data_IF_697718600673
#
_entry.id   IF_697718600673
#
_cell.length_a   1.000
_cell.length_b   1.000
_cell.length_c   1.000
_cell.angle_alpha   90.00
_cell.angle_beta   90.00
_cell.angle_gamma   90.00
#
_symmetry.space_group_name_H-M   'P 1'
#
loop_
_entity.id
_entity.type
_entity.pdbx_description
1 polymer ?
#
# COMPACT_ATOMS: atom_id res chain seq x y z
N UNK A 1 15.05 7.60 -20.09
CA UNK A 1 13.57 6.83 -20.37
C UNK A 1 13.76 6.09 -20.29
N UNK A 2 14.21 5.18 -20.84
CA UNK A 2 14.49 3.52 -20.53
C UNK A 2 14.29 3.39 -18.93
N UNK A 3 15.37 3.76 -18.57
CA UNK A 3 16.16 3.83 -16.89
C UNK A 3 14.83 3.88 -15.83
N UNK A 4 13.76 4.90 -16.45
CA UNK A 4 12.92 5.41 -15.49
C UNK A 4 11.68 4.04 -15.58
N UNK A 5 11.31 3.49 -16.52
CA UNK A 5 10.44 2.59 -16.62
C UNK A 5 11.15 1.32 -16.02
N UNK A 6 12.16 0.95 -16.55
CA UNK A 6 12.87 0.00 -15.56
C UNK A 6 12.92 -0.15 -14.06
N UNK A 7 13.32 1.12 -13.58
CA UNK A 7 13.51 1.17 -12.33
C UNK A 7 11.42 1.25 -11.83
N UNK A 8 10.63 1.62 -12.66
CA UNK A 8 9.29 1.05 -11.59
C UNK A 8 8.81 -0.17 -11.69
N UNK A 9 8.95 -0.89 -13.09
CA UNK A 9 9.29 -2.46 -13.05
C UNK A 9 9.38 -3.37 -12.01
N UNK A 10 11.04 -2.98 -12.13
CA UNK A 10 11.73 -3.79 -11.02
C UNK A 10 11.26 -3.55 -9.27
N UNK A 11 10.88 -2.38 -8.94
CA UNK A 11 10.02 -2.05 -7.66
C UNK A 11 8.64 -3.11 -7.72
N UNK A 12 8.51 -2.98 -8.60
CA UNK A 12 7.04 -3.47 -8.87
C UNK A 12 7.05 -5.21 -8.73
N UNK A 13 8.36 -5.44 -9.47
CA UNK A 13 8.49 -7.03 -9.44
C UNK A 13 8.49 -7.46 -7.73
N UNK A 14 9.55 -6.54 -7.14
CA UNK A 14 9.88 -7.06 -5.52
C UNK A 14 9.05 -6.26 -4.73
N UNK A 15 7.67 -5.66 -4.84
CA UNK A 15 6.48 -5.53 -4.29
C UNK A 15 5.99 -7.10 -4.19
N UNK A 16 5.97 -7.55 -5.22
CA UNK A 16 4.99 -8.97 -5.79
C UNK A 16 5.58 -9.49 -5.52
N UNK A 17 7.13 -9.98 -5.26
CA UNK A 17 7.95 -10.90 -4.73
C UNK A 17 7.78 -10.81 -3.22
N UNK A 18 7.76 -9.76 -2.54
CA UNK A 18 7.50 -9.75 -0.82
C UNK A 18 6.11 -10.21 -0.29
N UNK A 19 5.29 -9.98 -1.39
CA UNK A 19 4.02 -10.52 -1.28
C UNK A 19 3.59 -11.85 -1.04
N UNK A 20 4.54 -12.51 -2.42
CA UNK A 20 4.40 -13.93 -2.57
C UNK A 20 4.75 -14.68 -1.60
N UNK A 21 6.00 -14.06 -0.91
CA UNK A 21 6.81 -14.58 0.32
C UNK A 21 5.44 -15.56 0.74
N UNK A 22 4.91 -14.49 1.54
CA UNK A 22 3.83 -15.33 2.61
C UNK A 22 3.18 -16.40 2.34
N UNK A 23 3.22 -17.03 1.13
CA UNK A 23 2.76 -18.26 0.83
C UNK A 23 3.91 -19.68 0.63
N UNK A 24 4.96 -19.01 0.82
CA UNK A 24 6.19 -20.04 0.36
C UNK A 24 6.85 -19.85 1.16
N UNK A 25 7.57 -18.98 2.19
CA UNK A 25 8.58 -18.92 2.60
C UNK A 25 8.24 -18.82 4.30
N UNK A 26 8.94 -19.61 5.36
CA UNK A 26 8.40 -20.04 6.99
C UNK A 26 8.37 -18.59 7.23
N UNK A 27 7.84 -17.41 7.76
CA UNK A 27 8.09 -16.68 8.47
C UNK A 27 7.79 -15.30 7.27
N UNK A 28 7.51 -15.93 6.00
CA UNK A 28 7.32 -14.70 5.09
C UNK A 28 6.00 -14.08 4.60
N UNK A 29 5.54 -13.87 5.81
CA UNK A 29 4.47 -12.91 7.02
C UNK A 29 5.37 -11.35 6.84
N UNK A 30 6.41 -11.88 7.43
CA UNK A 30 6.96 -10.62 7.47
C UNK A 30 7.81 -9.87 6.41
N UNK A 31 8.17 -10.34 5.96
CA UNK A 31 8.49 -10.09 4.32
C UNK A 31 7.45 -9.64 3.49
N UNK A 32 6.35 -9.96 3.49
CA UNK A 32 4.46 -9.50 2.82
C UNK A 32 3.96 -8.37 3.78
N UNK A 33 4.72 -8.00 5.40
CA UNK A 33 4.52 -6.48 5.13
C UNK A 33 5.61 -5.52 5.03
N UNK A 34 6.67 -5.87 3.82
CA UNK A 34 7.40 -4.99 2.97
C UNK A 34 6.17 -4.68 1.64
N UNK A 35 5.40 -5.56 1.05
CA UNK A 35 4.63 -5.41 -0.08
C UNK A 35 4.72 -3.22 -0.33
N UNK A 36 4.60 -2.87 0.58
CA UNK A 36 3.84 -1.23 0.43
C UNK A 36 5.16 -0.60 0.08
N UNK A 37 6.49 -0.90 0.36
CA UNK A 37 7.76 0.04 0.64
C UNK A 37 8.25 0.23 -0.45
N UNK A 38 8.09 -0.90 -1.73
CA UNK A 38 8.64 -0.87 -2.97
C UNK A 38 7.97 0.36 -3.94
N UNK A 39 6.55 0.03 -3.68
CA UNK A 39 5.32 0.58 -4.67
C UNK A 39 5.89 2.27 -4.07
N UNK A 40 5.59 2.89 -2.48
CA UNK A 40 6.54 4.05 -2.34
C UNK A 40 7.74 4.44 -2.39
N UNK A 41 8.26 3.67 -2.53
CA UNK A 41 9.89 4.58 -3.23
C UNK A 41 9.61 4.68 -5.11
N UNK A 42 8.78 3.98 -5.49
CA UNK A 42 8.75 4.19 -6.72
C UNK A 42 7.89 5.49 -6.83
N UNK A 43 6.96 5.84 -6.40
CA UNK A 43 5.85 7.15 -6.32
C UNK A 43 6.89 8.23 -5.52
N UNK A 44 7.72 8.26 -4.64
CA UNK A 44 7.99 9.37 -4.16
C UNK A 44 9.30 9.87 -4.83
N UNK A 45 10.24 8.91 -5.31
CA UNK A 45 11.39 9.27 -6.24
C UNK A 45 11.15 9.20 -7.68
N UNK A 46 10.19 8.94 -8.35
CA UNK A 46 10.16 8.69 -9.78
C UNK A 46 8.54 9.42 -10.22
N UNK A 47 7.57 9.48 -8.92
CA UNK A 47 6.60 10.45 -9.38
C UNK A 47 5.09 9.54 -9.23
N UNK A 48 3.99 9.93 -9.58
CA UNK A 48 2.54 8.81 -9.55
C UNK A 48 2.65 8.08 -10.56
N UNK A 49 3.19 8.63 -11.73
CA UNK A 49 3.60 7.49 -13.43
C UNK A 49 3.92 6.27 -12.94
N UNK A 50 4.92 6.73 -12.20
CA UNK A 50 6.04 4.86 -11.92
C UNK A 50 5.35 4.43 -10.73
N UNK A 51 4.47 4.93 -9.47
CA UNK A 51 4.26 3.94 -8.94
C UNK A 51 2.56 3.26 -9.54
N UNK A 52 2.09 3.75 -10.45
CA UNK A 52 1.13 3.33 -11.49
C UNK A 52 1.66 1.87 -12.23
N UNK A 53 2.56 2.49 -12.69
CA UNK A 53 3.68 1.37 -13.21
C UNK A 53 4.05 0.44 -12.62
N UNK A 54 5.15 0.46 -11.34
CA UNK A 54 5.06 -0.66 -10.37
C UNK A 54 3.78 -1.20 -9.65
N UNK A 55 3.00 -0.55 -8.83
CA UNK A 55 1.88 -1.25 -9.14
C UNK A 55 0.91 -1.86 -9.66
N UNK A 56 0.74 -1.93 -11.26
CA UNK A 56 0.52 -2.72 -12.25
C UNK A 56 1.36 -4.05 -12.78
N UNK A 57 2.86 -3.96 -12.25
CA UNK A 57 3.47 -4.82 -12.69
C UNK A 57 3.60 -5.88 -11.34
N UNK A 58 3.31 -5.18 -9.92
CA UNK A 58 3.12 -5.84 -8.53
C UNK A 58 2.01 -6.88 -9.05
N UNK A 59 0.88 -6.20 -9.77
CA UNK A 59 -0.51 -7.07 -9.42
C UNK A 59 0.01 -7.94 -10.74
N UNK A 60 0.15 -7.91 -11.86
CA UNK A 60 0.82 -9.18 -12.71
C UNK A 60 1.65 -9.97 -12.18
N UNK A 61 2.54 -9.73 -11.30
CA UNK A 61 3.29 -10.99 -10.41
C UNK A 61 2.57 -11.72 -9.68
N UNK A 62 1.92 -10.78 -9.07
CA UNK A 62 0.93 -11.56 -7.66
C UNK A 62 -0.23 -12.61 -8.81
N UNK A 63 -0.79 -11.90 -10.25
CA UNK A 63 -1.41 -12.77 -10.48
C UNK A 63 -1.58 -14.28 -11.10
N UNK A 64 -0.56 -14.20 -11.29
CA UNK A 64 0.59 -16.02 -11.85
C UNK A 64 0.04 -17.19 -11.04
N UNK A 65 0.36 -16.94 -9.78
CA UNK A 65 -0.07 -17.76 -8.97
C UNK A 65 -1.21 -17.77 -8.14
N UNK A 66 -1.66 -16.40 -7.93
CA UNK A 66 -3.47 -16.20 -7.43
C UNK A 66 -4.29 -16.18 -8.18
N UNK A 67 -4.50 -16.16 -8.98
CA UNK A 67 -5.51 -15.38 -10.51
C UNK A 67 -5.93 -14.03 -10.13
N UNK A 68 -6.53 -13.99 -11.47
CA UNK A 68 -7.35 -12.20 -11.44
C UNK A 68 -8.21 -11.61 -10.16
N UNK A 69 -8.38 -12.47 -8.65
CA UNK A 69 -9.06 -12.44 -7.56
C UNK A 69 -7.77 -12.09 -6.75
N UNK A 70 -7.06 -13.11 -6.61
CA UNK A 70 -5.62 -12.49 -5.96
C UNK A 70 -5.28 -10.97 -6.13
N UNK A 71 -4.74 -11.04 -7.76
CA UNK A 71 -4.31 -9.84 -8.03
C UNK A 71 -5.73 -8.68 -7.81
N UNK A 72 -6.49 -8.54 -7.80
CA UNK A 72 -7.30 -7.53 -7.12
C UNK A 72 -7.12 -7.08 -5.85
N UNK A 73 -7.45 -8.07 -4.84
CA UNK A 73 -7.10 -8.39 -4.12
C UNK A 73 -6.07 -7.34 -3.33
N UNK A 74 -4.92 -8.15 -3.84
CA UNK A 74 -3.63 -7.24 -3.53
C UNK A 74 -3.43 -5.74 -4.23
N UNK A 75 -4.06 -5.52 -5.09
CA UNK A 75 -4.45 -4.14 -5.69
C UNK A 75 -5.21 -3.06 -4.31
N UNK A 76 -6.45 -4.19 -3.99
CA UNK A 76 -7.06 -2.64 -3.15
C UNK A 76 -6.47 -2.81 -1.51
N UNK A 77 -5.50 -3.92 -1.62
CA UNK A 77 -5.46 -3.45 -0.20
C UNK A 77 -3.79 -3.26 0.14
N UNK A 78 -2.66 -3.19 -1.35
CA UNK A 78 -1.59 -3.01 -1.36
C UNK A 78 -1.58 -1.53 -2.29
N UNK A 79 -1.97 -1.80 -3.28
CA UNK A 79 -1.54 -0.54 -4.42
C UNK A 79 -2.32 0.57 -4.68
N UNK A 80 -3.36 0.15 -4.06
CA UNK A 80 -4.61 1.40 -4.15
C UNK A 80 -4.39 2.66 -2.90
N UNK A 81 -3.98 2.05 -1.44
CA UNK A 81 -3.69 3.14 -0.62
C UNK A 81 -2.47 3.87 -0.61
N UNK A 82 -1.14 2.99 -1.45
CA UNK A 82 0.01 3.77 -1.88
C UNK A 82 -0.07 4.55 -2.95
N UNK A 83 -1.19 4.59 -3.80
CA UNK A 83 -1.41 5.34 -5.05
C UNK A 83 -2.14 6.69 -4.19
N UNK A 84 -2.85 6.61 -3.82
CA UNK A 84 -3.68 7.59 -2.87
C UNK A 84 -2.99 8.42 -1.93
N UNK A 85 -1.92 7.93 -1.78
CA UNK A 85 -0.91 8.46 -0.27
C UNK A 85 0.13 8.77 -0.96
N UNK A 86 0.60 8.83 -1.98
CA UNK A 86 1.81 9.21 -2.80
C UNK A 86 1.01 10.49 -3.64
N UNK A 87 0.01 10.13 -4.19
CA UNK A 87 -0.75 11.57 -4.84
C UNK A 87 -0.70 12.79 -3.71
N UNK A 88 -1.17 12.00 -2.63
CA UNK A 88 -1.11 13.29 -1.49
C UNK A 88 0.20 13.76 -0.66
N UNK A 89 0.99 12.90 -1.15
CA UNK A 89 2.37 13.74 -0.86
C UNK A 89 2.82 14.50 -1.53
N UNK A 90 2.82 14.32 -3.01
CA UNK A 90 3.33 14.91 -3.92
C UNK A 90 2.26 16.14 -4.00
N UNK A 91 1.31 16.43 -3.80
CA UNK A 91 0.84 17.97 -4.09
C UNK A 91 1.35 18.97 -2.59
N UNK A 92 2.61 18.98 -2.97
CA UNK A 92 3.74 20.33 -2.55
C UNK A 92 3.02 21.75 -3.20
N UNK A 93 2.66 22.04 -2.26
CA UNK A 93 2.91 23.65 -3.24
C UNK A 93 3.96 25.01 -3.01
N UNK A 94 4.04 26.08 -3.27
CA UNK A 94 4.53 26.62 -3.75
C UNK A 94 3.55 28.06 -3.01
N UNK A 95 4.52 28.75 -1.72
CA UNK A 95 3.96 29.86 -0.74
C UNK A 95 3.88 31.42 -1.47
N UNK A 96 3.46 31.84 -1.13
CA UNK A 96 3.35 32.88 -1.06
C UNK A 96 5.22 33.92 -1.03
N UNK A 97 5.92 33.40 -0.40
CA UNK A 97 6.77 33.79 0.43
C UNK A 97 8.33 32.61 -0.54
N UNK A 98 7.50 32.09 -1.17
CA UNK A 98 8.32 30.98 -2.06
C UNK A 98 9.25 29.71 -1.26
N UNK A 99 8.69 29.84 -0.29
CA UNK A 99 8.74 28.44 0.67
C UNK A 99 7.91 27.37 0.03
N UNK A 100 8.54 25.93 0.15
CA UNK A 100 7.70 25.00 -0.63
C UNK A 100 7.34 23.95 1.38
N UNK A 101 5.54 24.49 0.91
CA UNK A 101 4.74 24.07 1.84
C UNK A 101 3.93 22.73 1.43
N UNK A 102 4.46 22.13 2.20
CA UNK A 102 4.25 20.24 1.99
C UNK A 102 3.09 20.04 2.78
N UNK A 103 2.27 18.49 1.90
CA UNK A 103 0.98 18.38 2.62
C UNK A 103 0.87 17.90 4.01
N UNK A 104 0.07 18.30 4.43
CA UNK A 104 0.16 18.52 6.36
C UNK A 104 0.27 16.86 6.31
N UNK A 105 1.19 16.17 7.17
CA UNK A 105 1.36 14.76 8.05
C UNK A 105 0.43 14.33 8.64
N UNK A 106 -0.76 15.27 8.96
CA UNK A 106 -1.57 14.88 10.10
C UNK A 106 -2.57 14.58 8.58
N UNK A 107 -2.84 14.93 7.93
CA UNK A 107 -4.25 14.51 7.00
C UNK A 107 -3.25 13.47 6.21
N UNK A 108 -2.26 13.31 5.85
CA UNK A 108 -1.43 11.84 5.36
C UNK A 108 -2.30 10.99 6.14
N UNK A 109 -1.93 11.03 7.69
CA UNK A 109 -2.41 9.94 8.98
C UNK A 109 -4.55 9.33 8.87
N UNK A 110 -4.55 10.88 8.37
CA UNK A 110 -6.22 10.96 8.19
C UNK A 110 -6.77 10.16 7.19
N UNK A 111 -6.03 10.31 5.84
CA UNK A 111 -5.92 9.61 4.67
C UNK A 111 -6.13 8.18 4.59
N UNK A 112 -5.13 7.71 5.39
CA UNK A 112 -4.64 6.20 5.87
C UNK A 112 -5.72 5.38 6.84
N UNK A 113 -6.56 6.24 7.82
CA UNK A 113 -7.00 5.97 8.54
C UNK A 113 -8.87 5.12 7.76
N UNK A 114 -8.58 6.60 7.03
CA UNK A 114 -10.03 6.75 6.16
C UNK A 114 -9.82 5.12 5.33
N UNK A 115 -8.78 4.96 4.11
CA UNK A 115 -8.24 4.03 3.51
C UNK A 115 -8.65 2.62 4.42
N UNK A 116 -7.93 2.22 5.77
CA UNK A 116 -7.99 1.37 6.53
C UNK A 116 -9.81 1.33 6.92
N UNK A 117 -9.89 1.84 7.25
CA UNK A 117 -11.95 1.91 7.74
C UNK A 117 -12.67 1.63 6.32
N UNK A 118 -12.03 2.09 5.42
CA UNK A 118 -13.10 1.77 4.08
C UNK A 118 -12.78 0.39 3.72
N UNK A 119 -11.65 0.01 3.85
CA UNK A 119 -11.19 -1.56 3.38
C UNK A 119 -11.95 -2.69 3.92
N UNK A 120 -11.92 -2.16 5.69
CA UNK A 120 -12.48 -3.37 6.69
C UNK A 120 -13.92 -3.27 6.74
N UNK A 121 -14.64 -2.18 5.99
CA UNK A 121 -16.21 -2.06 6.14
C UNK A 121 -16.85 -1.77 7.10
N UNK A 122 -18.13 -1.85 7.23
CA UNK A 122 -18.89 -1.03 8.26
C UNK A 122 -19.44 -2.26 9.28
N UNK A 123 -19.22 -3.58 9.20
CA UNK A 123 -19.75 -4.39 9.96
C UNK A 123 -18.24 -5.24 10.58
N UNK A 124 -16.95 -4.89 10.50
CA UNK A 124 -15.90 -5.78 10.82
C UNK A 124 -15.51 -5.03 12.19
N UNK A 125 -15.70 -3.94 12.16
CA UNK A 125 -15.25 -3.21 13.41
C UNK A 125 -15.73 -3.49 14.60
N UNK A 126 -17.52 -3.91 14.60
CA UNK A 126 -18.00 -3.71 15.15
C UNK A 126 -18.28 -5.62 16.02
N UNK A 127 -17.38 -6.44 14.77
CA UNK A 127 -17.21 -7.60 14.85
C UNK A 127 -15.37 -7.89 15.84
N UNK A 128 -15.10 -7.20 15.24
CA UNK A 128 -13.36 -6.93 16.02
C UNK A 128 -13.79 -6.40 17.33
N UNK A 129 -14.55 -5.74 18.00
CA UNK A 129 -15.10 -5.13 19.09
C UNK A 129 -15.35 -6.07 20.23
N UNK A 130 -16.41 -7.26 19.22
CA UNK A 130 -17.21 -8.20 19.75
C UNK A 130 -16.22 -9.36 20.35
N UNK A 131 -15.20 -9.29 19.52
CA UNK A 131 -14.53 -10.57 20.00
C UNK A 131 -13.52 -9.92 21.19
N UNK A 132 -12.45 -8.74 20.87
CA UNK A 132 -12.17 -8.47 21.83
C UNK A 132 -12.68 -8.03 23.49
N UNK A 133 -13.76 -7.45 23.26
CA UNK A 133 -14.58 -7.55 24.65
C UNK A 133 -14.63 -9.28 25.31
N UNK A 134 -14.86 -9.70 24.12
CA UNK A 134 -15.16 -11.47 24.96
C UNK A 134 -13.70 -12.05 25.28
N UNK A 135 -12.73 -11.67 24.70
CA UNK A 135 -11.14 -11.63 24.98
C UNK A 135 -10.84 -11.23 26.87
N UNK A 136 -11.19 -9.96 26.57
CA UNK A 136 -10.67 -9.01 27.92
C UNK A 136 -11.78 -9.15 28.88
N UNK A 137 -13.23 -10.16 28.88
CA UNK A 137 -14.11 -10.64 29.67
C UNK A 137 -13.77 -11.82 30.59
N UNK A 138 -12.90 -12.98 29.50
CA UNK A 138 -12.51 -13.97 29.96
C UNK A 138 -11.47 -13.62 30.94
N UNK A 139 -11.53 -14.40 32.76
CA UNK A 139 -10.34 -14.31 33.50
C UNK A 139 -9.28 -15.03 33.25
N UNK A 140 -8.49 -14.82 32.41
CA UNK A 140 -7.38 -16.19 32.22
C UNK A 140 -6.74 -16.99 33.90
#
# INVERSE_FOLDING_TARGET
>A
MLAYWAGAVVLGAISGALYLAAFVLPGGVVLASLTQAPLFIAGLTLGLPAALAASATSALVVSAPTGPIGALLHGLVNAVPVLVLVQRALLSRRAADGSLEWYPPGLIFSWLAGLALALLGPGTLGAIGANATVVLTVPF
#
